data_IF_765712612366
#
_entry.id   IF_765712612366
#
_cell.length_a   1.000
_cell.length_b   1.000
_cell.length_c   1.000
_cell.angle_alpha   90.00
_cell.angle_beta   90.00
_cell.angle_gamma   90.00
#
_symmetry.space_group_name_H-M   'P 1'
#
loop_
_entity.id
_entity.type
_entity.pdbx_description
1 polymer ?
#
# COMPACT_ATOMS: atom_id res chain seq x y z
N UNK A 1 7.24 15.48 -22.88
CA UNK A 1 6.94 14.00 -22.22
C UNK A 1 7.95 13.21 -23.26
N UNK A 2 8.79 12.72 -22.15
CA UNK A 2 9.63 11.68 -22.25
C UNK A 2 8.55 10.11 -22.64
N UNK A 3 9.31 9.33 -23.52
CA UNK A 3 8.95 7.85 -24.06
C UNK A 3 7.67 7.31 -22.92
N UNK A 4 9.00 6.94 -22.26
CA UNK A 4 8.27 6.99 -20.38
C UNK A 4 7.24 7.03 -20.08
N UNK A 5 7.18 8.38 -19.89
CA UNK A 5 5.78 9.09 -18.80
C UNK A 5 4.51 8.93 -20.01
N UNK A 6 4.70 8.78 -21.36
CA UNK A 6 3.37 8.54 -22.38
C UNK A 6 2.77 7.19 -22.30
N UNK A 7 4.17 6.01 -21.93
CA UNK A 7 3.69 5.16 -21.62
C UNK A 7 2.59 4.35 -20.60
N UNK A 8 3.23 4.75 -19.43
CA UNK A 8 2.51 4.85 -18.19
C UNK A 8 1.31 5.39 -17.91
N UNK A 9 1.29 6.82 -18.64
CA UNK A 9 0.05 7.31 -18.60
C UNK A 9 -1.40 6.57 -19.42
N UNK A 10 -0.60 6.10 -20.48
CA UNK A 10 -1.74 5.01 -21.39
C UNK A 10 -1.64 3.78 -20.73
N UNK A 11 -1.13 3.58 -19.64
CA UNK A 11 -1.27 1.99 -19.75
C UNK A 11 -2.14 1.90 -18.25
N UNK A 12 -2.28 3.43 -17.25
CA UNK A 12 -3.57 3.24 -16.13
C UNK A 12 -4.70 3.17 -16.29
N UNK A 13 -5.22 2.50 -15.84
CA UNK A 13 -6.66 2.21 -15.46
C UNK A 13 -7.06 2.40 -14.34
N UNK A 14 -8.17 4.09 -14.41
CA UNK A 14 -8.92 4.11 -12.95
C UNK A 14 -9.73 3.08 -12.31
N UNK A 15 -10.23 1.81 -13.32
CA UNK A 15 -11.08 1.12 -12.51
C UNK A 15 -9.67 -0.23 -11.82
N UNK A 16 -8.93 -0.42 -11.97
CA UNK A 16 -8.10 -1.33 -11.64
C UNK A 16 -7.54 -0.43 -10.20
N UNK A 17 -7.09 1.14 -10.14
CA UNK A 17 -6.56 2.13 -9.20
C UNK A 17 -7.77 1.79 -7.72
N UNK A 18 -9.32 2.14 -8.62
CA UNK A 18 -10.43 2.08 -7.66
C UNK A 18 -10.76 0.81 -7.24
N UNK A 19 -10.44 -0.31 -7.86
CA UNK A 19 -10.52 -1.97 -7.47
C UNK A 19 -9.47 -2.10 -6.35
N UNK A 20 -8.43 -1.74 -6.34
CA UNK A 20 -7.32 -1.89 -5.61
C UNK A 20 -7.69 -1.44 -4.00
N UNK A 21 -7.96 -0.28 -4.12
CA UNK A 21 -8.19 1.08 -2.95
C UNK A 21 -9.42 0.74 -2.61
N UNK A 22 -10.89 0.20 -2.64
CA UNK A 22 -11.98 -0.63 -2.49
C UNK A 22 -11.14 -1.82 -1.69
N UNK A 23 -11.09 -2.46 -2.08
CA UNK A 23 -10.25 -3.55 -1.31
C UNK A 23 -9.71 -3.68 -0.15
N UNK A 24 -8.29 -2.55 0.01
CA UNK A 24 -8.13 -1.65 1.26
C UNK A 24 -8.96 -1.67 2.67
N UNK A 25 -9.76 -0.76 1.46
CA UNK A 25 -11.09 -0.21 2.85
C UNK A 25 -12.33 -1.08 3.01
N UNK A 26 -12.84 -2.39 2.34
CA UNK A 26 -13.52 -3.05 2.99
C UNK A 26 -12.43 -4.16 3.68
N UNK A 27 -11.22 -4.26 4.33
CA UNK A 27 -10.71 -4.85 5.52
C UNK A 27 -10.36 -3.74 6.30
N UNK A 28 -11.11 -3.93 7.79
CA UNK A 28 -10.87 -3.70 9.03
C UNK A 28 -9.89 -3.83 9.39
N UNK A 29 -8.81 -2.54 9.50
CA UNK A 29 -7.45 -3.00 10.01
C UNK A 29 -6.91 -1.47 11.44
N UNK A 30 -8.09 -1.33 11.80
CA UNK A 30 -7.68 -0.24 13.51
C UNK A 30 -7.56 -1.14 14.46
N UNK A 31 -6.78 -0.41 15.23
CA UNK A 31 -6.50 -0.95 16.61
C UNK A 31 -7.09 -1.49 17.67
N UNK A 32 -8.66 -1.21 17.25
CA UNK A 32 -9.79 -1.53 18.34
C UNK A 32 -9.70 -3.48 17.52
N UNK A 33 -9.79 -3.76 16.75
CA UNK A 33 -9.58 -4.88 15.87
C UNK A 33 -8.69 -6.17 16.59
N UNK A 34 -9.45 -7.17 17.06
CA UNK A 34 -8.46 -8.11 17.60
C UNK A 34 -7.13 -8.72 16.28
N UNK A 35 -7.31 -8.71 15.16
CA UNK A 35 -6.59 -8.94 14.11
C UNK A 35 -5.43 -7.86 13.37
N UNK A 36 -6.12 -6.53 14.13
CA UNK A 36 -5.41 -4.95 13.70
C UNK A 36 -5.30 -5.39 12.09
N UNK A 37 -3.73 -4.72 11.28
CA UNK A 37 -2.97 -4.91 10.60
C UNK A 37 -3.05 -6.01 9.09
N UNK A 38 -3.11 -7.25 10.69
CA UNK A 38 -2.62 -8.48 10.03
C UNK A 38 -3.40 -9.10 8.80
N UNK A 39 -4.79 -8.59 8.43
CA UNK A 39 -5.24 -9.13 7.36
C UNK A 39 -5.30 -8.11 6.05
N UNK A 40 -4.90 -7.12 5.72
CA UNK A 40 -4.49 -6.08 4.83
C UNK A 40 -3.01 -6.50 4.55
N UNK A 41 -2.29 -6.73 5.54
CA UNK A 41 -1.02 -6.67 5.06
C UNK A 41 -0.72 -8.16 4.64
N UNK A 42 -1.50 -9.26 4.93
CA UNK A 42 -1.95 -10.28 3.55
C UNK A 42 -2.32 -9.89 2.86
N UNK A 43 -3.29 -9.54 2.65
CA UNK A 43 -3.84 -8.89 1.18
C UNK A 43 -2.97 -8.22 0.16
N UNK A 44 -2.11 -7.09 0.72
CA UNK A 44 -1.00 -6.60 0.03
C UNK A 44 -0.06 -7.23 -0.39
N UNK A 45 0.25 -8.33 0.66
CA UNK A 45 1.16 -9.17 0.34
C UNK A 45 0.72 -10.13 -0.92
N UNK A 46 -0.36 -10.65 -1.12
CA UNK A 46 -1.21 -11.67 -1.73
C UNK A 46 -1.17 -10.95 -3.31
N UNK A 47 -1.62 -9.32 -3.29
CA UNK A 47 -1.83 -8.29 -4.73
C UNK A 47 -0.41 -8.72 -5.46
N UNK A 48 0.79 -8.08 -4.62
CA UNK A 48 1.82 -7.94 -5.14
C UNK A 48 2.83 -9.60 -5.26
N UNK A 49 2.56 -10.67 -4.78
CA UNK A 49 3.14 -11.98 -5.55
C UNK A 49 2.10 -12.39 -6.61
N UNK A 50 0.97 -11.86 -6.39
CA UNK A 50 0.49 -11.95 -8.07
C UNK A 50 0.60 -11.24 -9.18
N UNK A 51 1.25 -10.28 -8.56
CA UNK A 51 1.96 -9.63 -9.84
C UNK A 51 3.81 -9.84 -10.50
N UNK A 52 4.54 -11.11 -9.60
CA UNK A 52 5.24 -11.37 -9.63
C UNK A 52 6.56 -10.14 -9.04
N UNK A 53 5.39 -9.69 -8.00
CA UNK A 53 6.66 -8.65 -7.61
C UNK A 53 7.09 -8.82 -5.92
N UNK A 54 8.69 -9.03 -6.00
CA UNK A 54 9.17 -9.60 -4.54
C UNK A 54 8.92 -8.89 -3.34
N UNK A 55 8.21 -9.76 -2.68
CA UNK A 55 7.45 -9.04 -1.13
C UNK A 55 7.43 -10.10 0.05
N UNK A 56 8.10 -9.08 0.81
CA UNK A 56 7.84 -9.97 2.67
C UNK A 56 7.02 -9.37 3.42
N UNK A 57 6.62 -10.06 4.32
CA UNK A 57 6.30 -8.94 5.89
C UNK A 57 7.22 -8.78 6.70
N UNK A 58 7.93 -8.19 7.03
CA UNK A 58 8.68 -7.25 8.08
C UNK A 58 8.15 -7.66 9.27
N UNK A 59 8.16 -8.46 10.31
CA UNK A 59 7.71 -8.68 11.10
C UNK A 59 8.58 -7.21 12.95
N UNK A 60 7.28 -6.98 13.33
CA UNK A 60 7.59 -5.73 13.72
C UNK A 60 7.17 -5.56 15.13
N UNK A 61 5.98 -5.83 15.70
CA UNK A 61 5.62 -6.23 17.12
C UNK A 61 4.15 -6.96 17.09
N UNK A 62 4.19 -7.83 17.97
CA UNK A 62 2.76 -8.57 18.76
C UNK A 62 2.40 -9.21 17.26
N UNK A 63 3.28 -10.04 16.40
CA UNK A 63 2.77 -10.97 15.16
C UNK A 63 2.53 -10.00 14.14
N UNK A 64 2.29 -8.67 14.25
CA UNK A 64 1.67 -7.49 13.10
C UNK A 64 2.94 -7.22 12.34
N UNK A 65 3.18 -7.03 11.16
CA UNK A 65 4.29 -6.90 10.17
C UNK A 65 3.87 -5.78 9.23
N UNK A 66 4.99 -4.82 8.82
CA UNK A 66 4.95 -4.25 7.87
C UNK A 66 5.42 -5.02 6.28
N UNK A 67 4.60 -4.52 5.40
CA UNK A 67 4.63 -5.24 4.14
C UNK A 67 5.78 -4.03 3.28
N UNK A 68 6.99 -4.58 2.56
CA UNK A 68 7.75 -4.68 1.89
C UNK A 68 7.78 -5.09 0.67
N UNK A 69 7.16 -4.35 -0.73
CA UNK A 69 8.20 -5.16 -1.40
C UNK A 69 9.16 -4.24 -2.64
N UNK A 70 9.29 -4.99 -3.49
CA UNK A 70 10.57 -4.30 -4.10
C UNK A 70 10.23 -4.47 -5.96
N UNK A 71 11.35 -3.37 -6.30
CA UNK A 71 11.27 -3.58 -7.91
C UNK A 71 12.54 -2.81 -7.74
N UNK A 72 13.53 -4.39 -8.31
CA UNK A 72 15.08 -4.77 -8.21
C UNK A 72 14.93 -3.23 -9.60
N UNK A 73 16.16 -2.22 -9.35
CA UNK A 73 16.55 -1.55 -10.24
C UNK A 73 18.10 -2.50 -10.51
N UNK A 74 19.13 -1.18 -11.75
CA UNK A 74 20.56 -2.00 -11.88
C UNK A 74 21.30 -1.41 -10.48
N UNK A 75 21.13 -0.92 -10.10
CA UNK A 75 21.70 0.13 -9.01
C UNK A 75 22.84 1.38 -9.30
N UNK A 76 22.70 1.45 -10.30
CA UNK A 76 22.94 2.92 -10.90
C UNK A 76 22.52 3.89 -10.56
N UNK A 77 21.30 4.00 -9.57
CA UNK A 77 21.13 5.48 -9.02
C UNK A 77 20.56 4.90 -7.76
N UNK A 78 19.80 6.28 -7.04
CA UNK A 78 19.69 6.13 -6.09
C UNK A 78 18.06 5.14 -5.78
N UNK A 79 17.79 4.60 -4.56
CA UNK A 79 16.56 4.05 -4.47
C UNK A 79 15.52 5.20 -4.46
N UNK A 80 14.08 4.47 -4.56
CA UNK A 80 12.60 5.26 -4.18
C UNK A 80 11.91 4.41 -3.00
N UNK A 81 11.79 5.25 -1.97
CA UNK A 81 11.05 4.60 -0.93
C UNK A 81 9.43 4.96 -0.90
N UNK A 82 8.25 4.54 -1.91
CA UNK A 82 6.78 4.99 -0.84
C UNK A 82 6.75 4.23 0.65
N UNK A 83 6.77 5.22 1.26
CA UNK A 83 6.29 4.82 2.49
C UNK A 83 4.47 5.48 3.09
N UNK A 84 3.82 4.58 3.42
CA UNK A 84 2.59 4.91 3.81
C UNK A 84 1.93 3.93 4.76
N UNK A 85 1.03 4.24 5.60
CA UNK A 85 0.21 3.23 6.86
C UNK A 85 -0.85 2.50 5.95
N UNK A 86 -0.94 1.13 6.90
CA UNK A 86 -2.04 0.27 6.58
C UNK A 86 -3.47 0.14 7.67
N UNK A 87 -3.18 0.79 9.11
CA UNK A 87 -3.88 0.95 9.85
C UNK A 87 -4.67 1.97 9.56
N UNK A 88 -5.41 2.30 10.80
CA UNK A 88 -7.01 3.45 11.03
C UNK A 88 -7.41 3.66 11.89
N UNK A 89 -8.05 4.69 12.58
CA UNK A 89 -8.37 4.70 13.56
C UNK A 89 -9.73 4.25 13.34
N UNK A 90 -10.02 3.50 14.49
CA UNK A 90 -11.86 3.00 14.46
C UNK A 90 -12.57 3.53 13.92
N UNK A 91 -13.96 3.13 13.56
CA UNK A 91 -15.25 4.03 12.59
C UNK A 91 -15.43 5.39 13.69
N UNK A 92 -16.00 4.61 14.45
CA UNK A 92 -16.49 5.86 15.78
C UNK A 92 -18.11 6.28 15.29
N UNK A 93 -19.18 5.54 14.57
CA UNK A 93 -20.14 5.73 14.39
C UNK A 93 -20.46 6.32 12.85
N UNK A 94 -19.23 5.45 12.14
CA UNK A 94 -19.30 5.59 10.59
C UNK A 94 -20.30 5.00 10.33
N UNK A 95 -20.97 5.44 9.35
CA UNK A 95 -22.28 4.44 8.67
C UNK A 95 -21.02 3.89 7.68
N UNK A 96 -21.79 2.08 7.69
CA UNK A 96 -21.23 1.41 6.57
C UNK A 96 -19.29 1.42 6.12
N UNK A 97 -18.98 1.18 7.39
CA UNK A 97 -17.44 1.86 7.51
C UNK A 97 -16.69 1.18 6.39
N UNK A 98 -16.43 0.04 5.92
CA UNK A 98 -16.10 -1.11 5.21
C UNK A 98 -16.75 -1.53 3.83
N UNK A 99 -17.67 -0.75 3.27
CA UNK A 99 -18.42 -1.04 2.22
C UNK A 99 -18.22 -0.84 1.25
N UNK A 100 -16.71 0.12 1.13
CA UNK A 100 -16.30 0.83 0.09
C UNK A 100 -17.68 1.34 -1.49
N UNK A 101 -18.10 2.02 -0.88
CA UNK A 101 -19.11 2.75 -1.75
C UNK A 101 -18.55 3.74 -2.44
N UNK A 102 -19.35 4.00 -3.74
CA UNK A 102 -18.54 4.49 -4.76
C UNK A 102 -20.00 5.19 -5.20
N UNK A 103 -20.15 6.89 -5.14
CA UNK A 103 -21.55 7.53 -5.28
C UNK A 103 -21.04 8.78 -5.98
N UNK A 104 -20.94 8.26 -7.46
CA UNK A 104 -20.11 9.73 -8.24
C UNK A 104 -18.94 9.56 -8.50
N UNK A 105 -18.09 11.08 -8.38
CA UNK A 105 -16.56 10.54 -8.54
C UNK A 105 -16.17 10.70 -6.64
N UNK A 106 -16.80 10.11 -5.81
CA UNK A 106 -16.24 9.83 -4.57
C UNK A 106 -16.45 8.28 -3.94
N UNK A 107 -15.64 7.74 -3.00
CA UNK A 107 -15.06 6.41 -2.44
C UNK A 107 -15.57 7.12 -1.17
N UNK A 108 -15.86 6.22 -0.66
CA UNK A 108 -16.96 6.20 1.27
C UNK A 108 -16.37 5.07 1.85
N UNK A 109 -15.72 5.46 2.61
CA UNK A 109 -15.49 4.19 3.87
C UNK A 109 -14.14 4.55 4.84
N UNK A 110 -14.10 3.69 5.85
CA UNK A 110 -12.86 4.11 6.88
C UNK A 110 -11.85 4.01 6.63
N UNK A 111 -10.30 5.24 6.58
CA UNK A 111 -9.87 4.85 5.72
C UNK A 111 -9.31 5.13 4.32
N UNK A 112 -10.50 5.23 3.37
CA UNK A 112 -10.66 5.69 1.67
C UNK A 112 -9.76 7.66 1.81
N UNK A 113 -9.97 8.07 2.77
CA UNK A 113 -8.62 9.50 2.55
C UNK A 113 -7.52 9.05 3.53
N UNK A 114 -7.64 8.40 4.44
CA UNK A 114 -6.10 8.03 5.34
C UNK A 114 -6.34 6.65 5.78
N UNK A 115 -5.42 6.29 5.34
CA UNK A 115 -4.44 7.06 4.42
C UNK A 115 -4.98 5.77 3.05
N UNK A 116 -5.38 4.36 3.18
CA UNK A 116 -5.51 3.81 2.36
C UNK A 116 -5.88 3.49 0.72
N UNK A 117 -6.38 5.07 0.22
CA UNK A 117 -6.09 5.30 -1.28
C UNK A 117 -4.57 5.87 -1.66
N UNK A 118 -4.08 6.38 -0.62
CA UNK A 118 -2.33 6.23 -0.87
C UNK A 118 -1.89 5.13 -0.97
N UNK A 119 -1.97 4.28 -0.55
CA UNK A 119 -1.34 2.75 -0.19
C UNK A 119 -1.79 2.15 -1.43
N UNK A 120 -2.90 1.70 -2.02
CA UNK A 120 -3.74 1.45 -3.15
C UNK A 120 -2.59 2.30 -4.32
N UNK A 121 -2.83 3.38 -4.45
CA UNK A 121 -2.09 4.13 -5.48
C UNK A 121 -0.67 3.70 -5.47
N UNK A 122 0.35 3.62 -4.70
CA UNK A 122 1.43 3.33 -3.88
C UNK A 122 1.81 2.32 -4.70
N UNK A 123 0.92 1.06 -4.55
CA UNK A 123 0.91 -0.37 -4.75
C UNK A 123 0.97 -0.63 -6.36
N UNK A 124 -0.34 0.48 -7.12
CA UNK A 124 -0.42 0.52 -8.21
C UNK A 124 0.56 1.07 -9.06
N UNK A 125 1.19 1.90 -8.55
CA UNK A 125 2.41 2.15 -8.60
C UNK A 125 3.74 1.38 -9.17
N UNK A 126 3.59 0.60 -8.52
CA UNK A 126 4.88 -0.48 -8.50
C UNK A 126 4.38 -1.62 -9.66
N UNK A 127 3.29 -1.64 -9.27
CA UNK A 127 2.65 -3.06 -10.44
C UNK A 127 2.33 -2.22 -12.33
N UNK A 128 2.11 -1.42 -12.09
CA UNK A 128 2.46 -0.75 -13.73
C UNK A 128 3.85 -0.61 -13.92
N UNK A 129 4.81 -0.28 -13.15
CA UNK A 129 6.06 -0.17 -13.70
C UNK A 129 6.72 -1.71 -13.75
N UNK A 130 6.07 -2.73 -13.23
CA UNK A 130 6.31 -3.91 -13.56
C UNK A 130 5.99 -4.38 -14.68
N UNK A 131 4.28 -4.66 -14.94
CA UNK A 131 3.41 -4.65 -15.89
C UNK A 131 4.58 -4.49 -17.31
N UNK A 132 4.68 -2.93 -17.63
CA UNK A 132 5.65 -2.22 -18.16
C UNK A 132 7.18 -2.88 -18.57
N UNK A 133 7.73 -3.72 -17.70
CA UNK A 133 8.96 -4.12 -18.13
C UNK A 133 10.31 -2.32 -18.26
N UNK A 134 9.68 -1.52 -17.28
CA UNK A 134 10.54 -0.56 -17.07
C UNK A 134 11.93 -0.89 -16.24
N UNK A 135 12.85 -0.40 -17.30
CA UNK A 135 14.60 -0.58 -16.89
C UNK A 135 14.65 0.88 -15.39
N UNK A 136 14.73 0.25 -14.17
CA UNK A 136 15.23 1.21 -13.07
C UNK A 136 16.42 1.13 -12.99
N UNK A 137 16.89 2.42 -12.20
CA UNK A 137 18.40 2.72 -12.22
C UNK A 137 18.54 2.25 -11.07
N UNK A 138 17.61 2.48 -9.79
CA UNK A 138 17.50 2.56 -8.29
C UNK A 138 16.37 1.36 -7.80
N UNK A 139 16.33 0.63 -6.66
CA UNK A 139 14.85 -0.15 -6.42
C UNK A 139 14.20 1.47 -6.30
N UNK A 140 12.57 0.38 -6.80
CA UNK A 140 11.39 0.96 -5.62
C UNK A 140 10.75 0.36 -5.57
N UNK A 141 10.88 0.61 -3.62
CA UNK A 141 10.31 -0.31 -2.96
C UNK A 141 9.04 0.99 -2.22
N UNK A 142 7.73 -0.21 -2.01
CA UNK A 142 6.78 0.19 -1.01
C UNK A 142 6.66 -0.36 -0.10
N UNK A 143 6.70 0.01 0.91
CA UNK A 143 6.86 -0.16 2.50
C UNK A 143 5.11 0.69 2.78
N UNK A 144 4.22 -0.49 3.56
CA UNK A 144 3.40 -0.17 4.23
C UNK A 144 3.43 -0.43 5.57
N UNK A 145 3.28 0.71 6.43
CA UNK A 145 4.03 -0.06 7.69
C UNK A 145 2.52 0.19 8.83
N UNK A 146 2.68 -0.69 9.95
CA UNK A 146 1.54 -0.70 11.28
C UNK A 146 1.85 0.73 12.04
N UNK A 147 1.15 1.06 12.36
CA UNK A 147 0.83 1.63 13.91
C UNK A 147 1.04 2.54 13.99
N UNK A 148 0.67 3.40 13.17
CA UNK A 148 0.71 5.21 12.46
C UNK A 148 -0.76 5.74 13.54
N UNK A 149 -1.54 5.26 12.60
CA UNK A 149 -3.10 6.25 13.68
C UNK A 149 -3.35 5.23 14.94
N UNK A 150 -2.37 4.49 15.36
CA UNK A 150 -2.77 4.29 17.31
C UNK A 150 -1.68 5.12 17.80
N UNK A 151 -0.73 6.29 16.63
CA UNK A 151 -0.04 7.14 17.61
C UNK A 151 1.16 6.43 18.04
N UNK A 152 1.40 5.08 17.68
CA UNK A 152 3.00 4.20 18.08
C UNK A 152 3.75 4.77 17.25
N UNK A 153 3.71 4.91 15.96
CA UNK A 153 4.65 4.39 14.71
C UNK A 153 6.06 3.41 14.64
N UNK A 154 5.65 2.10 15.40
CA UNK A 154 6.23 1.31 15.34
C UNK A 154 6.79 0.81 14.12
N UNK A 155 6.15 0.55 13.26
CA UNK A 155 6.26 0.03 11.92
C UNK A 155 7.32 1.26 11.35
N UNK A 156 7.49 2.53 11.37
CA UNK A 156 8.26 3.52 10.45
C UNK A 156 9.51 3.24 10.91
N UNK A 157 9.44 3.52 12.49
CA UNK A 157 10.59 3.39 13.42
C UNK A 157 11.28 1.83 13.21
N UNK A 158 11.12 1.02 13.26
CA UNK A 158 11.43 -0.22 12.83
C UNK A 158 12.40 0.30 11.11
N UNK A 159 11.70 0.51 9.92
CA UNK A 159 12.17 0.58 9.00
C UNK A 159 13.81 1.44 9.22
N UNK A 160 13.45 2.39 9.67
CA UNK A 160 14.25 3.49 10.00
C UNK A 160 15.37 3.00 11.03
N UNK A 161 15.48 1.92 11.89
CA UNK A 161 16.78 0.96 12.67
C UNK A 161 17.25 -0.10 11.40
N UNK A 162 16.19 -0.99 11.29
CA UNK A 162 16.71 -1.67 10.63
C UNK A 162 16.86 -1.85 9.07
N UNK A 163 16.23 -1.01 8.53
CA UNK A 163 16.16 -1.18 6.78
C UNK A 163 14.63 -1.86 6.57
N UNK A 164 14.23 -1.24 5.03
CA UNK A 164 13.02 -2.06 4.76
C UNK A 164 13.86 -3.41 3.99
#
# INVERSE_FOLDING_TARGET
>A
MNCIENKVGKAIKQEEVLQIIRDLVKIPSHWAQEKREIPIANHLKSLFESEGIDVYLQKVVDGRSNVIATLKGTGEGPSLMFNGHIDTVPPFGMDRPFDAIVQGNKLYGRGSVDMKSGVGTMAYALIILKRLGVKLKGDVIFAGVIDEDAAGSAGSRYIVEHGP
#
